data_IF_538333961419
#
_entry.id   IF_538333961419
#
_cell.length_a   1.000
_cell.length_b   1.000
_cell.length_c   1.000
_cell.angle_alpha   90.00
_cell.angle_beta   90.00
_cell.angle_gamma   90.00
#
_symmetry.space_group_name_H-M   'P 1'
#
loop_
_entity.id
_entity.type
_entity.pdbx_description
1 polymer ?
#
# COMPACT_ATOMS: atom_id res chain seq x y z
N UNK A 1 -0.69 -7.19 20.52
CA UNK A 1 -0.57 -8.62 20.27
C UNK A 1 -0.04 -9.09 19.44
N UNK A 2 1.61 -10.19 20.19
CA UNK A 2 2.77 -10.56 19.43
C UNK A 2 2.49 -11.37 18.66
N UNK A 3 2.86 -12.22 17.99
CA UNK A 3 2.87 -13.23 16.84
C UNK A 3 4.00 -14.03 16.47
N UNK A 4 4.85 -14.24 17.08
CA UNK A 4 5.79 -15.55 16.21
C UNK A 4 6.99 -14.05 16.08
N UNK A 5 7.66 -13.46 16.83
CA UNK A 5 9.22 -12.95 16.99
C UNK A 5 9.64 -11.93 16.29
N UNK A 6 8.69 -11.32 15.21
CA UNK A 6 8.53 -9.69 14.47
C UNK A 6 7.62 -9.00 14.72
N UNK A 7 8.13 -7.83 15.18
CA UNK A 7 6.98 -6.93 15.49
C UNK A 7 5.78 -6.65 14.37
N UNK A 8 4.75 -7.26 14.84
CA UNK A 8 3.82 -6.94 13.66
C UNK A 8 3.62 -5.54 13.17
N UNK A 9 4.24 -4.36 13.69
CA UNK A 9 4.57 -3.56 13.40
C UNK A 9 4.67 -2.80 11.72
N UNK A 10 5.43 -3.91 11.04
CA UNK A 10 6.36 -4.24 9.73
C UNK A 10 4.93 -3.85 8.67
N UNK A 11 3.98 -4.62 9.17
CA UNK A 11 2.89 -4.52 7.89
C UNK A 11 2.10 -2.94 7.91
N UNK A 12 2.82 -2.13 6.62
CA UNK A 12 2.06 -1.42 6.19
C UNK A 12 0.09 -1.79 6.49
N UNK A 13 -0.24 -0.61 7.14
CA UNK A 13 -1.71 -1.12 7.12
C UNK A 13 -2.81 -0.54 6.25
N UNK A 14 -3.94 -1.24 6.10
CA UNK A 14 -4.28 -0.87 4.72
C UNK A 14 -5.14 0.15 4.98
N UNK A 15 -4.49 1.30 4.37
CA UNK A 15 -5.44 2.61 4.24
C UNK A 15 -6.73 2.67 3.36
N UNK A 16 -6.87 2.12 2.33
CA UNK A 16 -8.48 1.28 1.38
C UNK A 16 -9.23 2.45 2.13
N UNK A 17 -9.44 1.90 3.34
CA UNK A 17 -10.94 1.87 4.07
C UNK A 17 -10.61 3.60 5.02
N UNK A 18 -9.82 3.93 5.31
CA UNK A 18 -9.36 5.23 5.21
C UNK A 18 -9.10 6.32 5.03
N UNK A 19 -8.53 6.54 3.30
CA UNK A 19 -8.67 7.06 2.45
C UNK A 19 -9.32 7.15 1.12
N UNK A 20 -9.81 8.20 0.77
CA UNK A 20 -10.54 8.10 -0.62
C UNK A 20 -9.16 7.68 -1.77
N UNK A 21 -9.65 7.31 -3.13
CA UNK A 21 -8.62 7.10 -4.46
C UNK A 21 -8.33 8.83 -4.56
N UNK A 22 -8.93 9.67 -4.28
CA UNK A 22 -8.08 11.46 -4.57
C UNK A 22 -6.97 11.44 -3.45
N UNK A 23 -7.65 11.21 -1.91
CA UNK A 23 -6.20 11.45 -1.21
C UNK A 23 -5.17 10.45 -1.39
N UNK A 24 -4.90 9.20 -1.64
CA UNK A 24 -4.27 8.49 -1.81
C UNK A 24 -3.55 8.78 -3.16
N UNK A 25 -4.27 9.42 -4.52
CA UNK A 25 -3.16 9.26 -5.13
C UNK A 25 -3.01 10.95 -4.82
N UNK A 26 -3.00 12.17 -4.43
CA UNK A 26 -2.19 13.04 -4.03
C UNK A 26 -0.91 12.75 -2.79
N UNK A 27 -1.44 11.74 -2.15
CA UNK A 27 0.05 11.17 -1.19
C UNK A 27 0.69 10.75 -1.64
N UNK A 28 0.54 9.32 -3.14
CA UNK A 28 1.13 8.57 -3.93
C UNK A 28 2.04 10.09 -4.86
N UNK A 29 1.48 11.47 -5.46
CA UNK A 29 2.04 11.81 -5.76
C UNK A 29 3.08 12.87 -5.08
N UNK A 30 2.66 12.92 -4.05
CA UNK A 30 3.61 14.06 -3.20
C UNK A 30 4.51 12.94 -3.09
N UNK A 31 4.77 12.24 -2.21
CA UNK A 31 5.94 10.99 -1.93
C UNK A 31 6.97 10.42 -3.86
N UNK A 32 6.19 10.69 -4.64
CA UNK A 32 6.86 10.21 -6.15
C UNK A 32 7.80 11.72 -5.92
N UNK A 33 7.43 12.54 -6.11
CA UNK A 33 7.95 13.93 -6.35
C UNK A 33 8.94 14.23 -5.14
N UNK A 34 8.95 13.85 -4.27
CA UNK A 34 9.71 14.35 -3.09
C UNK A 34 10.74 12.83 -2.90
N UNK A 35 11.97 13.68 -2.02
CA UNK A 35 12.61 12.16 -1.09
C UNK A 35 13.70 12.32 -2.63
N UNK A 36 14.38 12.92 -3.47
CA UNK A 36 14.59 12.83 -4.96
C UNK A 36 14.23 12.01 -5.70
N UNK A 37 12.52 11.33 -5.95
CA UNK A 37 12.20 10.75 -6.93
C UNK A 37 11.38 12.34 -7.71
N UNK A 38 11.49 11.49 -8.98
CA UNK A 38 10.80 11.89 -9.92
C UNK A 38 10.43 11.12 -10.99
N UNK A 39 8.75 10.75 -10.14
CA UNK A 39 7.58 9.93 -10.19
C UNK A 39 6.82 11.35 -10.83
N UNK A 40 6.29 10.72 -11.92
CA UNK A 40 4.80 11.91 -12.04
C UNK A 40 3.54 11.47 -11.45
N UNK A 41 2.63 12.94 -11.39
CA UNK A 41 1.65 12.70 -10.72
C UNK A 41 1.10 11.35 -11.19
N UNK A 42 0.04 10.85 -9.71
CA UNK A 42 -0.92 9.11 -9.55
C UNK A 42 -2.12 10.11 -9.84
N UNK A 43 -2.71 9.56 -10.94
CA UNK A 43 -4.15 9.87 -11.29
C UNK A 43 -5.59 8.75 -10.25
N UNK A 44 -6.38 9.69 -10.04
CA UNK A 44 -7.20 8.33 -9.41
C UNK A 44 -7.88 7.66 -9.67
N UNK A 45 -7.94 7.93 -10.92
CA UNK A 45 -8.68 6.23 -11.25
C UNK A 45 -7.84 5.28 -11.61
N UNK A 46 -6.55 6.09 -11.68
CA UNK A 46 -5.78 4.37 -11.86
C UNK A 46 -5.70 3.81 -10.37
N UNK A 47 -5.92 4.50 -9.29
CA UNK A 47 -5.85 3.89 -8.17
C UNK A 47 -7.56 3.42 -7.60
N UNK A 48 -8.59 4.05 -8.07
CA UNK A 48 -9.64 3.53 -8.37
C UNK A 48 -9.78 1.72 -9.24
N UNK A 49 -8.99 2.11 -10.23
CA UNK A 49 -8.19 0.70 -11.09
C UNK A 49 -7.65 -0.21 -10.39
N UNK A 50 -7.01 -0.58 -9.75
CA UNK A 50 -6.33 -1.16 -9.15
C UNK A 50 -6.90 -1.22 -7.61
N UNK A 51 -7.93 -0.22 -6.75
CA UNK A 51 -8.38 -0.88 -6.26
C UNK A 51 -9.11 -1.74 -6.02
N UNK A 52 -10.23 -1.82 -7.35
CA UNK A 52 -11.19 -2.96 -7.59
C UNK A 52 -10.14 -3.99 -8.29
N UNK A 53 -8.81 -4.33 -8.40
CA UNK A 53 -8.24 -5.50 -8.67
C UNK A 53 -7.68 -5.89 -7.66
N UNK A 54 -7.08 -4.97 -6.47
CA UNK A 54 -6.13 -5.53 -5.45
C UNK A 54 -7.22 -6.30 -4.19
N UNK A 55 -7.00 -7.44 -3.87
CA UNK A 55 -7.47 -7.98 -2.76
C UNK A 55 -7.27 -7.15 -1.57
N UNK A 56 -7.92 -7.14 -0.62
CA UNK A 56 -7.86 -6.21 0.70
C UNK A 56 -6.64 -7.01 1.11
N UNK A 57 -5.37 -6.61 0.86
CA UNK A 57 -4.14 -6.72 1.55
C UNK A 57 -4.04 -8.10 2.60
N UNK A 58 -4.31 -9.51 1.83
CA UNK A 58 -4.16 -10.54 2.14
C UNK A 58 -3.24 -10.64 3.53
N UNK A 59 -3.88 -11.30 4.99
CA UNK A 59 -3.49 -11.36 6.08
C UNK A 59 -2.77 -12.98 6.57
N UNK A 60 -2.20 -13.37 4.98
CA UNK A 60 -1.95 -14.42 5.35
C UNK A 60 -0.36 -14.22 4.41
N UNK A 61 1.04 -14.17 5.29
CA UNK A 61 2.26 -14.46 5.21
C UNK A 61 2.37 -15.13 4.11
N UNK A 62 3.24 -15.07 2.76
CA UNK A 62 3.35 -15.72 1.83
C UNK A 62 4.65 -16.55 2.21
N UNK A 63 4.06 -17.89 3.25
CA UNK A 63 5.31 -18.49 3.48
C UNK A 63 6.41 -19.30 2.37
N UNK A 64 7.28 -18.33 2.38
CA UNK A 64 8.56 -18.54 1.08
C UNK A 64 8.84 -20.06 1.65
N UNK A 65 8.63 -21.69 1.74
CA UNK A 65 9.24 -22.68 1.75
C UNK A 65 10.43 -22.87 1.06
N UNK A 66 11.86 -22.52 1.04
CA UNK A 66 12.91 -22.74 0.84
C UNK A 66 12.88 -24.35 1.08
N UNK A 67 13.03 -25.52 0.49
CA UNK A 67 13.46 -26.45 0.88
C UNK A 67 15.11 -26.82 0.91
#
# INVERSE_FOLDING_TARGET
MITAGLPDAYRMPAFREQLSDSEIADVLSYVRGTWGNHGGAVDAKAVGKLRGHTDPASSSPIILHMR
#
